data_IF_960914589719
#
_entry.id   IF_960914589719
#
_cell.length_a   1.000
_cell.length_b   1.000
_cell.length_c   1.000
_cell.angle_alpha   90.00
_cell.angle_beta   90.00
_cell.angle_gamma   90.00
#
_symmetry.space_group_name_H-M   'P 1'
#
loop_
_entity.id
_entity.type
_entity.pdbx_description
1 polymer ?
#
# COMPACT_ATOMS: atom_id res chain seq x y z
N UNK A 1 -8.42 -6.55 12.38
CA UNK A 1 -8.32 -7.53 11.47
C UNK A 1 -8.23 -7.24 9.75
N UNK A 2 -7.84 -7.99 9.51
CA UNK A 2 -7.29 -8.15 8.07
C UNK A 2 -7.92 -9.23 7.20
N UNK A 3 -8.81 -8.95 6.38
CA UNK A 3 -9.61 -10.15 5.87
C UNK A 3 -8.80 -11.28 4.60
N UNK A 4 -8.88 -12.47 4.52
CA UNK A 4 -7.66 -13.01 4.01
C UNK A 4 -7.20 -12.79 2.35
N UNK A 5 -8.60 -12.14 1.84
CA UNK A 5 -8.50 -11.62 0.44
C UNK A 5 -7.63 -10.30 0.80
N UNK A 6 -7.37 -9.40 1.58
CA UNK A 6 -6.86 -7.97 1.52
C UNK A 6 -5.28 -8.59 2.26
N UNK A 7 -4.89 -9.96 2.26
CA UNK A 7 -3.57 -10.15 3.08
C UNK A 7 -2.29 -10.20 1.76
N UNK A 8 -1.94 -9.13 1.31
CA UNK A 8 -0.61 -8.98 -0.27
C UNK A 8 -0.18 -7.84 0.73
N UNK A 9 0.76 -7.95 -0.25
CA UNK A 9 1.81 -6.39 0.10
C UNK A 9 2.37 -5.98 1.41
N UNK A 10 2.19 -5.12 2.12
CA UNK A 10 2.43 -4.96 3.68
C UNK A 10 1.60 -5.30 4.63
N UNK A 11 0.46 -6.14 4.12
CA UNK A 11 -0.85 -6.17 4.65
C UNK A 11 -0.96 -7.79 5.32
N UNK A 12 0.28 -8.52 4.52
CA UNK A 12 0.21 -9.96 4.81
C UNK A 12 0.98 -9.75 6.18
N UNK A 13 0.48 -11.57 6.77
CA UNK A 13 0.79 -11.41 8.38
C UNK A 13 2.49 -12.01 8.43
N UNK A 14 2.65 -12.45 7.48
CA UNK A 14 4.00 -13.28 7.33
C UNK A 14 5.12 -12.59 7.11
N UNK A 15 5.61 -11.46 6.95
CA UNK A 15 6.53 -10.24 6.91
C UNK A 15 7.23 -10.10 8.07
N UNK A 16 8.17 -9.53 7.86
CA UNK A 16 9.19 -9.29 8.90
C UNK A 16 8.71 -7.43 8.83
N UNK A 17 8.92 -7.28 10.15
CA UNK A 17 8.21 -5.29 10.28
C UNK A 17 9.37 -4.42 9.31
N UNK A 18 10.92 -4.72 9.32
CA UNK A 18 11.42 -4.15 8.62
C UNK A 18 10.90 -4.40 6.55
N UNK A 19 10.75 -5.50 6.07
CA UNK A 19 9.90 -5.89 4.89
C UNK A 19 8.56 -5.02 4.42
N UNK A 20 8.10 -5.24 5.61
CA UNK A 20 7.16 -4.06 5.87
C UNK A 20 6.80 -2.72 5.59
N UNK A 21 7.66 -2.43 6.51
CA UNK A 21 7.72 -0.62 5.90
C UNK A 21 8.53 -0.57 4.93
N UNK A 22 9.45 -1.31 3.81
CA UNK A 22 10.01 -0.79 2.98
C UNK A 22 8.94 -0.99 2.13
N UNK A 23 7.69 -2.28 1.88
CA UNK A 23 6.52 -1.82 1.18
C UNK A 23 5.65 -0.87 1.42
N UNK A 24 5.39 0.09 2.61
CA UNK A 24 4.21 0.91 2.79
C UNK A 24 5.12 1.82 2.36
N UNK A 25 6.56 2.02 2.26
CA UNK A 25 7.51 3.89 1.74
C UNK A 25 7.09 3.13 -0.08
N UNK A 26 7.57 1.72 -0.63
CA UNK A 26 7.05 1.97 -1.91
C UNK A 26 5.67 2.30 -2.36
N UNK A 27 4.66 1.74 -2.15
CA UNK A 27 3.54 2.67 -2.10
C UNK A 27 3.31 3.64 -1.94
N UNK A 28 3.74 3.90 -1.07
CA UNK A 28 3.78 5.88 -0.82
C UNK A 28 4.35 6.53 -2.13
N UNK A 29 5.36 6.26 -2.60
CA UNK A 29 6.41 6.71 -3.36
C UNK A 29 5.37 6.89 -5.29
N UNK A 30 4.13 4.84 -4.98
CA UNK A 30 3.42 5.12 -6.63
C UNK A 30 2.36 6.11 -6.02
N UNK A 31 1.79 6.30 -4.82
CA UNK A 31 0.59 7.11 -5.12
C UNK A 31 1.02 8.33 -4.78
N UNK A 32 2.41 8.66 -4.93
CA UNK A 32 2.84 10.08 -5.00
C UNK A 32 2.72 10.22 -6.49
N UNK A 33 3.48 9.23 -7.07
CA UNK A 33 3.89 9.22 -8.55
C UNK A 33 2.80 9.31 -9.38
N UNK A 34 2.11 8.35 -9.08
CA UNK A 34 1.28 8.02 -9.94
C UNK A 34 -0.52 8.83 -10.02
N UNK A 35 -0.57 9.47 -8.67
CA UNK A 35 -1.88 10.19 -8.47
C UNK A 35 -1.96 11.78 -7.68
N UNK A 36 -0.73 11.85 -7.79
CA UNK A 36 -0.70 12.97 -6.75
C UNK A 36 -1.15 13.50 -5.66
N UNK A 37 -2.11 15.03 -6.13
CA UNK A 37 -2.59 14.93 -5.18
C UNK A 37 -3.93 14.56 -4.65
N UNK A 38 -4.58 13.75 -5.58
CA UNK A 38 -5.78 12.99 -5.59
C UNK A 38 -5.81 11.76 -4.57
N UNK A 39 -3.74 11.42 -4.66
CA UNK A 39 -3.66 10.34 -3.61
C UNK A 39 -3.19 10.59 -2.35
N UNK A 40 -3.21 11.78 -1.86
CA UNK A 40 -2.81 12.50 -0.25
C UNK A 40 -3.35 11.31 0.80
N UNK A 41 -4.46 11.09 0.86
CA UNK A 41 -5.32 10.48 1.73
C UNK A 41 -4.39 9.01 1.93
N UNK A 42 -4.95 8.44 0.74
CA UNK A 42 -3.83 6.95 1.29
C UNK A 42 -2.68 7.47 1.01
N UNK A 43 -1.75 8.11 0.66
CA UNK A 43 -0.38 8.14 1.14
C UNK A 43 0.11 9.00 2.70
N UNK A 44 -0.82 9.44 3.23
CA UNK A 44 -1.43 9.58 4.88
C UNK A 44 -1.55 8.31 5.25
N UNK A 45 -2.30 7.59 5.05
CA UNK A 45 -2.61 6.88 5.77
C UNK A 45 -1.37 5.88 5.66
N UNK A 46 -0.69 5.59 4.63
CA UNK A 46 0.67 4.78 4.48
C UNK A 46 1.81 5.36 5.26
N UNK A 47 1.93 6.56 5.29
CA UNK A 47 2.81 7.42 6.67
C UNK A 47 2.18 6.73 7.66
N UNK A 48 1.12 7.09 8.25
CA UNK A 48 0.58 6.56 9.79
C UNK A 48 1.07 5.19 9.77
N UNK A 49 0.94 4.09 8.65
CA UNK A 49 1.00 3.01 8.96
C UNK A 49 2.84 2.77 9.36
N UNK A 50 3.78 3.45 8.23
CA UNK A 50 4.76 2.99 8.55
C UNK A 50 5.38 3.46 9.98
N UNK A 51 4.85 4.50 11.09
CA UNK A 51 5.37 4.14 12.05
C UNK A 51 4.24 3.70 13.13
N UNK A 52 3.00 3.27 12.61
CA UNK A 52 2.22 2.75 13.85
C UNK A 52 1.34 1.20 13.55
N UNK A 53 1.76 0.16 12.94
CA UNK A 53 1.24 -1.16 12.26
C UNK A 53 -0.63 -1.37 12.65
N UNK A 54 -1.01 -0.47 13.75
CA UNK A 54 -2.46 -0.75 13.86
C UNK A 54 -3.07 0.28 13.15
N UNK A 55 -2.31 0.92 12.32
CA UNK A 55 -3.08 1.49 11.19
C UNK A 55 -2.89 1.05 9.59
N UNK A 56 -2.58 -0.18 9.76
CA UNK A 56 -2.17 -0.94 8.49
C UNK A 56 -3.88 -0.88 8.07
N UNK A 57 -5.50 -1.36 8.73
CA UNK A 57 -6.58 -1.15 8.29
C UNK A 57 -6.95 -0.10 7.62
N UNK A 58 -6.33 0.79 7.95
CA UNK A 58 -6.74 2.54 7.39
C UNK A 58 -6.20 2.63 6.41
N UNK A 59 -4.64 2.39 6.39
CA UNK A 59 -4.18 2.38 4.55
C UNK A 59 -4.86 1.74 3.93
N UNK A 60 -5.85 0.66 4.19
CA UNK A 60 -6.55 -0.38 3.24
C UNK A 60 -7.39 -0.14 2.75
N UNK A 61 -8.48 0.79 3.77
CA UNK A 61 -9.42 1.01 3.74
C UNK A 61 -9.25 2.56 2.18
N UNK A 62 -8.06 3.12 2.95
CA UNK A 62 -7.98 4.38 1.95
C UNK A 62 -7.38 3.71 0.28
N UNK A 63 -6.85 2.53 -0.05
CA UNK A 63 -6.79 2.02 -0.99
C UNK A 63 -7.80 1.77 -1.75
N UNK A 64 -9.28 1.23 -1.05
CA UNK A 64 -10.05 0.92 -1.36
C UNK A 64 -11.20 1.72 -1.99
N UNK A 65 -10.88 3.13 -1.14
CA UNK A 65 -11.75 4.02 -1.44
C UNK A 65 -10.92 4.89 -3.11
N UNK A 66 -9.90 4.61 -3.04
CA UNK A 66 -9.78 5.03 -4.65
C UNK A 66 -10.50 4.74 -5.73
N UNK A 67 -10.47 6.09 -6.60
CA UNK A 67 -11.25 5.76 -8.05
C UNK A 67 -10.76 4.48 -8.30
N UNK A 68 -11.82 3.55 -9.44
CA UNK A 68 -11.05 2.44 -9.78
C UNK A 68 -9.91 1.65 -10.44
N UNK A 69 -9.63 2.99 -11.38
CA UNK A 69 -8.70 3.14 -12.21
C UNK A 69 -7.34 3.50 -11.46
N UNK A 70 -7.35 4.66 -10.50
CA UNK A 70 -6.12 5.16 -9.80
C UNK A 70 -5.96 3.65 -8.71
N UNK A 71 -6.87 2.84 -8.22
CA UNK A 71 -6.69 2.06 -7.68
C UNK A 71 -5.92 0.52 -8.21
N UNK A 72 -6.23 0.40 -9.34
CA UNK A 72 -5.60 -0.52 -10.88
C UNK A 72 -4.11 -0.18 -10.77
N UNK A 73 -3.80 1.24 -11.24
CA UNK A 73 -2.77 1.79 -11.22
C UNK A 73 -1.70 1.72 -10.17
N UNK A 74 -2.12 2.30 -9.29
CA UNK A 74 -1.47 1.68 -8.11
C UNK A 74 -1.11 0.59 -8.06
N UNK A 75 -1.84 -0.39 -7.94
CA UNK A 75 -1.77 -1.88 -7.17
C UNK A 75 -0.85 -2.71 -8.48
N UNK A 76 -0.98 -2.20 -9.81
CA UNK A 76 -0.39 -2.86 -11.31
C UNK A 76 1.41 -2.85 -10.72
N UNK A 77 1.44 -1.11 -10.47
CA UNK A 77 2.96 -0.52 -10.07
C UNK A 77 3.36 -1.16 -9.44
N UNK A 78 3.01 -1.41 -8.42
CA UNK A 78 3.44 -2.16 -7.04
C UNK A 78 3.75 -3.60 -7.07
N UNK A 79 3.26 -4.44 -7.96
CA UNK A 79 3.03 -5.43 -8.32
C UNK A 79 4.50 -5.62 -9.43
N UNK A 80 4.38 -5.04 -10.33
CA UNK A 80 5.41 -4.88 -10.94
C UNK A 80 6.71 -5.02 -10.23
N UNK A 81 7.09 -4.00 -9.61
CA UNK A 81 8.59 -3.59 -8.77
C UNK A 81 8.62 -4.77 -7.63
N UNK A 82 7.52 -5.72 -7.53
CA UNK A 82 8.02 -6.83 -6.36
C UNK A 82 7.80 -8.34 -7.21
N UNK A 83 7.71 -8.12 -8.74
CA UNK A 83 7.71 -9.27 -9.98
C UNK A 83 9.14 -9.61 -9.82
N UNK A 84 9.44 -10.52 -9.67
CA UNK A 84 11.05 -10.97 -9.63
C UNK A 84 10.81 -11.65 -11.41
N UNK A 85 11.98 -10.03 -11.75
CA UNK A 85 12.22 -10.49 -13.84
C UNK A 85 13.06 -11.87 -13.37
N UNK A 86 12.93 -13.34 -13.85
CA UNK A 86 13.59 -14.00 -13.98
C UNK A 86 15.14 -13.52 -15.62
#
# INVERSE_FOLDING_TARGET
MIAPCDQFGPWRPDITDAERLARLRSLRAIAHLTLGPRGEAFAVALRLSERDPDQLPVALRALDALAPLDRRQVLASFASLHRTTA
#
